data_IF_407819875228
#
_entry.id   IF_407819875228
#
_cell.length_a   1.000
_cell.length_b   1.000
_cell.length_c   1.000
_cell.angle_alpha   90.00
_cell.angle_beta   90.00
_cell.angle_gamma   90.00
#
_symmetry.space_group_name_H-M   'P 1'
#
loop_
_entity.id
_entity.type
_entity.pdbx_description
1 polymer ?
#
# COMPACT_ATOMS: atom_id res chain seq x y z
N UNK A 1 -7.12 -10.62 -24.66
CA UNK A 1 -5.32 -10.16 -23.34
C UNK A 1 -5.97 -10.90 -21.92
N UNK A 2 -4.69 -11.76 -21.94
CA UNK A 2 -4.69 -12.19 -20.47
C UNK A 2 -4.56 -11.75 -19.22
N UNK A 3 -5.35 -11.07 -18.76
CA UNK A 3 -4.79 -9.88 -17.47
C UNK A 3 -4.57 -11.08 -16.13
N UNK A 4 -3.30 -10.86 -15.78
CA UNK A 4 -3.13 -11.61 -14.83
C UNK A 4 -1.88 -10.75 -13.78
N UNK A 5 -1.31 -9.89 -14.47
CA UNK A 5 -0.47 -8.97 -14.15
C UNK A 5 -0.89 -7.60 -13.24
N UNK A 6 0.36 -6.85 -12.57
CA UNK A 6 -0.10 -5.70 -12.09
C UNK A 6 0.50 -4.68 -12.99
N UNK A 7 0.29 -3.29 -12.63
CA UNK A 7 0.43 -2.01 -13.47
C UNK A 7 1.26 -1.29 -12.58
N UNK A 8 2.26 -0.20 -12.90
CA UNK A 8 2.96 0.68 -12.09
C UNK A 8 2.57 2.11 -13.41
N UNK A 9 2.44 3.16 -12.75
CA UNK A 9 2.35 4.61 -13.63
C UNK A 9 3.84 5.06 -13.20
N UNK A 10 4.33 6.03 -14.09
CA UNK A 10 5.62 6.62 -13.48
C UNK A 10 4.93 7.81 -13.98
N UNK A 11 6.28 8.32 -12.95
CA UNK A 11 6.19 10.34 -12.64
C UNK A 11 5.53 10.63 -13.94
N UNK A 12 6.33 10.33 -14.96
CA UNK A 12 5.46 11.06 -17.13
C UNK A 12 4.38 10.87 -16.84
N UNK A 13 3.63 9.67 -15.99
CA UNK A 13 2.05 9.34 -16.24
C UNK A 13 1.93 7.94 -17.34
N UNK A 14 3.42 7.74 -17.91
CA UNK A 14 3.16 6.44 -18.49
C UNK A 14 2.44 5.41 -17.83
N UNK A 15 1.18 4.61 -18.36
CA UNK A 15 1.00 3.45 -17.87
C UNK A 15 1.56 2.02 -18.19
N UNK A 16 2.20 1.62 -17.92
CA UNK A 16 3.25 -0.03 -17.53
C UNK A 16 2.60 -1.08 -17.27
N UNK A 17 1.90 -1.86 -17.73
CA UNK A 17 1.02 -3.60 -17.29
C UNK A 17 1.84 -4.56 -17.59
N UNK A 18 1.85 -5.33 -16.86
CA UNK A 18 2.26 -6.83 -17.11
C UNK A 18 1.07 -7.53 -17.28
N UNK A 19 1.48 -7.79 -18.49
CA UNK A 19 0.58 -8.96 -19.35
C UNK A 19 0.94 -10.11 -19.20
N UNK A 20 0.80 -10.65 -18.07
CA UNK A 20 1.43 -12.31 -17.16
C UNK A 20 1.35 -13.33 -18.72
N UNK A 21 -0.19 -13.11 -18.87
CA UNK A 21 -0.39 -14.71 -19.49
C UNK A 21 -0.13 -14.08 -21.35
N UNK A 22 0.39 -13.28 -21.41
CA UNK A 22 0.85 -13.31 -22.53
C UNK A 22 2.62 -12.65 -22.73
N UNK A 23 3.30 -12.90 -21.25
CA UNK A 23 4.44 -12.41 -21.23
C UNK A 23 4.87 -11.68 -21.81
N UNK A 24 4.38 -10.46 -21.61
CA UNK A 24 5.23 -9.13 -22.13
C UNK A 24 4.43 -8.01 -20.88
N UNK A 25 5.43 -6.70 -21.23
CA UNK A 25 4.87 -5.81 -21.18
C UNK A 25 4.05 -4.79 -21.76
N UNK A 26 2.77 -4.04 -21.15
CA UNK A 26 2.94 -3.22 -22.66
C UNK A 26 2.71 -1.69 -22.28
N UNK A 27 3.21 -0.43 -22.88
CA UNK A 27 3.42 0.71 -22.44
C UNK A 27 2.10 1.39 -22.94
N UNK A 28 1.46 2.01 -21.89
CA UNK A 28 0.52 3.22 -22.44
C UNK A 28 0.88 4.06 -22.41
N UNK A 29 0.35 5.57 -23.06
CA UNK A 29 0.55 7.14 -22.78
C UNK A 29 -1.03 7.36 -21.72
N UNK A 30 -0.59 8.05 -20.87
CA UNK A 30 -1.93 8.66 -19.59
C UNK A 30 -3.41 8.95 -21.03
N UNK A 31 -3.60 9.28 -21.64
CA UNK A 31 -4.72 8.55 -22.51
C UNK A 31 -5.00 6.95 -22.67
N UNK A 32 -3.94 6.08 -22.33
CA UNK A 32 -4.63 4.93 -22.48
C UNK A 32 -4.15 4.46 -24.33
N UNK A 33 -3.68 5.38 -24.28
CA UNK A 33 -3.19 5.00 -26.57
C UNK A 33 -2.03 4.16 -26.24
N UNK A 34 -1.30 2.86 -26.65
CA UNK A 34 -0.66 2.01 -26.83
C UNK A 34 0.79 2.60 -27.60
N UNK A 35 1.77 3.01 -26.53
CA UNK A 35 2.95 3.71 -27.04
C UNK A 35 4.15 2.27 -27.63
N UNK A 36 4.02 0.96 -26.53
CA UNK A 36 5.25 -0.12 -26.74
C UNK A 36 4.37 -1.00 -26.54
N UNK A 37 5.09 -2.16 -27.12
CA UNK A 37 4.96 -3.59 -26.45
C UNK A 37 6.56 -4.32 -26.72
N UNK A 38 6.79 -4.61 -25.09
CA UNK A 38 8.17 -5.00 -24.62
C UNK A 38 7.89 -6.80 -24.29
N UNK A 39 8.08 -7.41 -25.35
CA UNK A 39 7.91 -9.05 -25.45
C UNK A 39 9.51 -9.72 -24.81
N UNK A 40 10.54 -9.23 -24.91
CA UNK A 40 11.71 -9.36 -24.69
C UNK A 40 12.67 -8.34 -24.50
N UNK A 41 13.99 -8.74 -24.03
CA UNK A 41 15.05 -7.46 -24.38
C UNK A 41 16.63 -8.15 -24.29
N UNK A 42 17.55 -7.57 -25.17
CA UNK A 42 18.69 -8.35 -25.37
C UNK A 42 19.54 -8.36 -24.30
N UNK A 43 20.29 -8.82 -23.94
CA UNK A 43 21.39 -9.33 -22.81
C UNK A 43 22.41 -9.63 -24.11
N UNK A 44 23.89 -8.32 -24.15
CA UNK A 44 24.64 -8.62 -25.12
C UNK A 44 24.32 -9.43 -26.95
N UNK A 45 24.06 -10.42 -27.03
CA UNK A 45 23.66 -11.68 -28.70
C UNK A 45 22.45 -12.21 -28.48
N UNK A 46 22.24 -12.35 -26.71
CA UNK A 46 20.92 -13.71 -26.38
C UNK A 46 19.71 -12.31 -26.24
N UNK A 47 19.19 -12.87 -27.14
CA UNK A 47 17.27 -12.66 -27.05
C UNK A 47 16.83 -13.70 -25.48
N UNK A 48 16.29 -12.55 -24.86
CA UNK A 48 15.97 -13.13 -23.46
C UNK A 48 14.14 -12.34 -23.23
N UNK A 49 13.21 -13.39 -22.62
CA UNK A 49 11.79 -13.08 -23.15
C UNK A 49 11.62 -13.57 -21.78
N UNK A 50 10.23 -12.73 -21.15
CA UNK A 50 9.49 -13.28 -19.80
C UNK A 50 8.93 -14.74 -19.61
N UNK A 51 8.85 -14.42 -18.88
CA UNK A 51 8.10 -16.00 -17.83
C UNK A 51 7.31 -15.58 -16.76
N UNK A 52 5.90 -15.14 -16.78
CA UNK A 52 5.49 -15.07 -16.70
C UNK A 52 5.53 -13.78 -15.59
N UNK A 53 5.94 -12.71 -16.30
CA UNK A 53 6.24 -11.42 -15.59
C UNK A 53 4.62 -10.60 -14.37
N UNK A 54 4.95 -10.52 -12.67
CA UNK A 54 3.71 -9.77 -12.42
C UNK A 54 3.61 -8.98 -11.81
N UNK A 55 4.67 -8.15 -11.57
CA UNK A 55 4.63 -7.14 -11.15
C UNK A 55 5.69 -6.11 -11.84
N UNK A 56 5.81 -4.77 -11.48
CA UNK A 56 6.46 -3.90 -12.56
C UNK A 56 6.41 -2.37 -10.83
N UNK A 57 7.48 -1.95 -11.04
CA UNK A 57 8.02 -0.94 -10.54
C UNK A 57 8.36 0.24 -11.57
N UNK A 58 8.37 1.81 -11.69
CA UNK A 58 8.85 2.09 -12.42
C UNK A 58 9.77 3.76 -11.36
N UNK A 59 10.90 3.81 -11.30
CA UNK A 59 11.44 5.06 -11.21
C UNK A 59 10.93 6.12 -11.14
N UNK A 60 11.90 7.40 -10.22
CA UNK A 60 11.32 8.33 -10.79
C UNK A 60 12.83 8.70 -11.90
N UNK A 61 13.72 8.24 -12.04
CA UNK A 61 14.64 8.42 -13.14
C UNK A 61 14.38 7.37 -14.33
N UNK A 62 13.28 6.54 -14.50
CA UNK A 62 12.41 5.95 -15.47
C UNK A 62 13.20 4.53 -15.66
N UNK A 63 13.38 4.28 -14.41
CA UNK A 63 14.31 2.92 -14.37
C UNK A 63 12.74 1.85 -14.16
N UNK A 64 12.59 0.91 -15.08
CA UNK A 64 11.66 -0.21 -15.21
C UNK A 64 12.10 -1.28 -14.45
N UNK A 65 11.51 -1.61 -13.72
CA UNK A 65 12.10 -3.15 -12.94
C UNK A 65 10.67 -4.19 -12.79
N UNK A 66 10.81 -5.23 -12.97
CA UNK A 66 10.10 -6.42 -13.61
C UNK A 66 10.22 -7.55 -12.69
N UNK A 67 9.38 -7.91 -11.71
CA UNK A 67 9.33 -9.54 -11.55
C UNK A 67 8.58 -10.28 -12.63
N UNK A 68 9.67 -11.09 -12.95
CA UNK A 68 9.79 -12.05 -13.66
C UNK A 68 10.05 -13.78 -13.41
N UNK A 69 8.61 -13.97 -12.86
CA UNK A 69 8.53 -14.84 -11.57
C UNK A 69 8.95 -16.07 -11.87
N UNK A 70 8.96 -16.49 -12.74
CA UNK A 70 9.17 -17.78 -13.44
C UNK A 70 10.35 -18.01 -14.01
N UNK A 71 10.83 -17.10 -14.52
CA UNK A 71 12.36 -16.88 -14.18
C UNK A 71 13.38 -16.55 -13.47
N UNK A 72 12.32 -16.59 -12.38
CA UNK A 72 13.64 -16.98 -10.62
C UNK A 72 14.24 -14.94 -10.95
N UNK A 73 14.22 -14.17 -11.27
CA UNK A 73 14.77 -12.81 -11.22
C UNK A 73 13.69 -11.57 -11.57
N UNK A 74 14.50 -10.61 -11.19
CA UNK A 74 13.98 -9.08 -12.16
C UNK A 74 14.96 -9.25 -12.69
N UNK A 75 14.18 -8.28 -13.91
CA UNK A 75 14.97 -7.61 -14.89
C UNK A 75 14.52 -5.74 -14.58
N UNK A 76 16.17 -5.38 -14.99
CA UNK A 76 15.84 -4.04 -14.48
C UNK A 76 16.19 -3.18 -16.38
N UNK A 77 15.03 -2.77 -16.89
CA UNK A 77 15.39 -2.05 -18.06
C UNK A 77 15.56 -0.53 -18.10
N UNK A 78 15.40 0.06 -18.88
CA UNK A 78 15.28 1.76 -19.13
C UNK A 78 13.67 2.11 -20.18
N UNK A 79 13.35 3.31 -19.53
CA UNK A 79 11.39 3.49 -20.05
C UNK A 79 11.47 2.84 -21.47
N UNK A 80 12.39 2.69 -22.56
CA UNK A 80 12.25 2.54 -23.72
C UNK A 80 12.44 1.23 -23.77
N UNK A 81 12.71 0.23 -23.04
CA UNK A 81 12.72 -1.45 -22.44
C UNK A 81 14.12 -1.74 -23.07
N UNK A 82 14.94 -1.18 -22.72
CA UNK A 82 16.80 -1.38 -23.60
C UNK A 82 17.21 -1.70 -21.79
N UNK A 83 17.83 -3.20 -22.09
CA UNK A 83 18.15 -3.71 -20.74
C UNK A 83 19.19 -3.13 -20.09
N UNK A 84 19.45 -3.57 -18.73
CA UNK A 84 20.03 -2.48 -17.94
C UNK A 84 21.31 -3.77 -17.26
N UNK A 85 20.08 -4.75 -15.92
CA UNK A 85 20.72 -5.49 -16.23
C UNK A 85 19.83 -6.67 -15.08
N UNK A 86 20.00 -8.07 -14.52
CA UNK A 86 19.59 -8.98 -13.95
C UNK A 86 20.26 -8.88 -12.68
N UNK A 87 19.01 -9.12 -11.84
CA UNK A 87 18.94 -9.17 -10.32
C UNK A 87 18.09 -10.77 -9.87
N UNK A 88 19.17 -11.89 -9.36
CA UNK A 88 18.85 -13.05 -9.85
C UNK A 88 18.52 -13.73 -8.10
N UNK A 89 17.98 -14.47 -7.56
CA UNK A 89 18.17 -14.85 -6.42
C UNK A 89 18.92 -14.78 -5.05
N UNK A 90 18.55 -14.33 -4.22
CA UNK A 90 19.14 -13.98 -3.24
C UNK A 90 20.47 -14.68 -2.83
N UNK A 91 20.91 -14.38 -2.67
CA UNK A 91 22.98 -15.04 -2.25
C UNK A 91 22.98 -14.76 -0.85
N UNK A 92 23.08 -15.79 -0.05
CA UNK A 92 23.97 -15.02 1.34
C UNK A 92 24.85 -16.89 2.06
N UNK A 93 25.50 -16.35 2.47
CA UNK A 93 26.77 -17.05 3.09
C UNK A 93 26.47 -17.71 4.40
N UNK A 94 25.49 -17.06 5.09
CA UNK A 94 24.97 -17.55 6.61
C UNK A 94 23.65 -18.46 6.62
N UNK A 95 23.76 -19.48 6.98
CA UNK A 95 23.12 -21.01 6.89
C UNK A 95 21.68 -20.65 7.26
N UNK A 96 21.03 -20.67 7.04
CA UNK A 96 19.44 -20.93 7.90
C UNK A 96 18.74 -19.37 7.54
N UNK A 97 19.52 -18.49 6.74
CA UNK A 97 19.31 -17.34 6.42
C UNK A 97 17.95 -17.43 5.52
N UNK A 98 17.90 -18.36 4.79
CA UNK A 98 16.77 -18.69 3.69
C UNK A 98 15.90 -20.24 4.05
N UNK A 99 14.61 -20.43 3.76
CA UNK A 99 14.34 -21.93 3.60
C UNK A 99 15.25 -22.56 2.94
N UNK A 100 15.63 -24.16 3.30
CA UNK A 100 16.35 -24.95 3.10
C UNK A 100 15.91 -25.28 1.35
N UNK A 101 14.89 -25.03 1.18
CA UNK A 101 14.11 -25.83 -0.05
C UNK A 101 13.30 -24.10 -1.18
N UNK A 102 14.11 -23.14 -1.25
CA UNK A 102 13.60 -21.32 -1.10
C UNK A 102 13.60 -21.81 -2.81
N UNK A 103 12.67 -21.64 -3.21
CA UNK A 103 12.43 -21.21 -4.91
C UNK A 103 12.24 -19.98 -4.86
N UNK A 104 13.23 -18.87 -5.41
CA UNK A 104 12.90 -17.41 -5.85
C UNK A 104 12.02 -17.41 -6.60
N UNK A 105 10.30 -16.64 -6.61
CA UNK A 105 9.25 -16.24 -7.19
C UNK A 105 8.90 -14.81 -6.70
N UNK A 106 9.53 -14.33 -7.00
CA UNK A 106 9.14 -12.65 -7.03
C UNK A 106 7.75 -11.86 -7.34
N UNK A 107 6.97 -11.58 -6.18
CA UNK A 107 5.81 -11.40 -6.73
C UNK A 107 4.95 -9.51 -6.82
N UNK A 108 5.91 -9.16 -5.85
CA UNK A 108 6.20 -7.65 -6.18
C UNK A 108 7.68 -6.75 -6.12
N UNK A 109 7.82 -6.13 -6.25
CA UNK A 109 8.99 -5.14 -6.55
C UNK A 109 8.84 -3.64 -6.25
N UNK A 110 9.95 -2.80 -5.00
CA UNK A 110 9.77 -1.20 -5.52
C UNK A 110 11.01 -1.01 -4.82
N UNK A 111 11.72 0.55 -5.68
CA UNK A 111 12.67 0.56 -5.66
C UNK A 111 12.90 2.30 -4.70
N UNK A 112 13.60 2.58 -3.80
CA UNK A 112 13.82 3.54 -3.26
C UNK A 112 14.51 4.62 -3.80
N UNK A 113 14.28 5.86 -3.86
CA UNK A 113 15.43 7.06 -3.98
C UNK A 113 16.70 7.04 -4.30
N UNK A 114 17.47 5.53 -3.41
CA UNK A 114 18.62 5.36 -3.08
C UNK A 114 19.42 4.01 -3.67
N UNK A 115 18.10 3.56 -4.46
CA UNK A 115 18.13 2.57 -5.80
C UNK A 115 17.93 1.34 -4.59
N UNK A 116 17.92 1.10 -3.56
CA UNK A 116 17.66 -0.55 -2.44
C UNK A 116 16.39 -1.05 -2.76
N UNK A 117 16.37 -2.02 -3.26
CA UNK A 117 15.41 -2.83 -4.02
C UNK A 117 14.85 -3.50 -2.87
N UNK A 118 13.27 -3.61 -2.86
CA UNK A 118 12.31 -3.80 -1.79
C UNK A 118 11.75 -5.33 -2.80
N UNK A 119 11.88 -6.42 -2.47
CA UNK A 119 10.90 -7.42 -2.90
C UNK A 119 10.00 -8.45 -2.09
N UNK A 120 9.13 -8.59 -2.49
CA UNK A 120 8.48 -10.02 -2.43
C UNK A 120 8.30 -11.26 -2.82
N UNK A 121 8.94 -11.92 -2.53
CA UNK A 121 8.62 -13.39 -3.00
C UNK A 121 8.23 -14.63 -2.10
N UNK A 122 7.19 -15.28 -2.99
CA UNK A 122 6.71 -16.38 -2.72
C UNK A 122 7.02 -17.06 -1.66
N UNK A 123 6.46 -17.73 -0.44
CA UNK A 123 7.09 -18.16 0.21
C UNK A 123 8.05 -17.70 1.60
N UNK A 124 8.47 -16.48 1.36
CA UNK A 124 9.07 -15.50 2.19
C UNK A 124 8.20 -15.07 3.26
N UNK A 125 8.67 -15.27 5.16
CA UNK A 125 7.82 -14.82 5.83
C UNK A 125 8.24 -13.95 6.68
N UNK A 126 9.74 -13.58 6.61
CA UNK A 126 10.85 -13.04 7.18
C UNK A 126 10.65 -11.42 6.82
N UNK A 127 9.39 -11.15 5.91
CA UNK A 127 9.35 -9.70 5.35
C UNK A 127 9.82 -9.48 4.03
N UNK A 128 10.30 -8.38 3.87
CA UNK A 128 10.66 -7.69 2.11
C UNK A 128 12.43 -8.48 2.07
N UNK A 129 12.54 -8.99 1.38
CA UNK A 129 13.82 -9.06 0.86
C UNK A 129 14.70 -7.86 0.36
N UNK A 130 15.69 -7.19 1.07
CA UNK A 130 16.42 -6.47 0.50
C UNK A 130 17.66 -5.96 -0.36
N UNK A 131 17.42 -5.56 -1.33
CA UNK A 131 19.17 -5.27 -1.94
C UNK A 131 19.33 -4.32 -2.30
N UNK A 132 20.63 -4.01 -1.92
CA UNK A 132 21.93 -3.21 -2.53
C UNK A 132 21.48 -2.36 -3.71
N UNK A 133 22.14 -1.16 -3.70
CA UNK A 133 22.02 -0.76 -5.45
C UNK A 133 22.64 -1.18 -7.02
N UNK A 134 23.31 -2.13 -6.37
CA UNK A 134 24.15 -3.14 -6.98
C UNK A 134 23.54 -4.52 -7.49
N UNK A 135 22.50 -4.53 -6.74
CA UNK A 135 21.45 -6.11 -6.81
C UNK A 135 21.63 -6.74 -6.09
N UNK A 136 22.93 -6.66 -4.81
CA UNK A 136 23.09 -7.37 -3.87
C UNK A 136 22.41 -7.83 -2.53
N UNK A 137 22.35 -9.28 -1.66
CA UNK A 137 21.24 -8.76 -1.34
C UNK A 137 21.84 -8.83 0.37
N UNK A 138 20.87 -8.53 1.10
CA UNK A 138 21.31 -7.36 2.15
C UNK A 138 20.68 -8.21 2.94
N UNK A 139 19.67 -8.77 3.51
CA UNK A 139 19.03 -9.19 4.67
C UNK A 139 17.70 -9.37 4.28
N UNK A 140 16.81 -9.12 5.39
CA UNK A 140 15.11 -9.11 5.21
C UNK A 140 14.43 -7.25 6.31
N UNK A 141 14.07 -7.04 5.71
CA UNK A 141 13.37 -5.97 6.47
C UNK A 141 11.80 -5.91 6.99
N UNK A 142 11.29 -5.56 7.88
CA UNK A 142 10.01 -5.17 8.41
C UNK A 142 9.24 -6.63 8.75
N UNK A 143 10.51 -7.48 9.40
CA UNK A 143 9.34 -9.13 9.21
C UNK A 143 8.36 -9.18 10.61
N UNK A 144 7.32 -9.35 9.92
CA UNK A 144 6.13 -9.34 10.79
C UNK A 144 6.93 -9.87 12.55
N UNK A 145 6.49 -9.11 13.63
CA UNK A 145 6.73 -9.24 15.01
C UNK A 145 5.48 -10.20 15.54
N UNK A 146 5.69 -11.27 15.08
CA UNK A 146 5.14 -12.40 16.47
C UNK A 146 5.57 -12.32 17.47
N UNK A 147 5.16 -11.45 18.38
CA UNK A 147 5.33 -11.19 19.68
C UNK A 147 4.32 -12.22 20.29
N UNK A 148 5.03 -13.47 20.92
CA UNK A 148 3.98 -14.47 21.74
C UNK A 148 3.79 -13.41 22.99
N UNK A 149 2.27 -13.36 23.25
CA UNK A 149 1.89 -13.26 24.77
C UNK A 149 3.01 -13.25 25.82
N UNK A 150 2.58 -12.81 27.00
CA UNK A 150 3.49 -13.04 28.48
C UNK A 150 2.54 -14.54 28.51
N UNK A 151 0.97 -14.91 28.02
CA UNK A 151 0.35 -15.82 28.28
C UNK A 151 0.66 -17.09 27.24
N UNK A 152 1.19 -16.58 26.24
CA UNK A 152 1.30 -17.61 25.25
C UNK A 152 2.77 -17.94 25.61
N UNK A 153 3.64 -17.65 25.66
CA UNK A 153 4.85 -18.05 26.52
C UNK A 153 5.05 -18.76 27.70
N UNK A 154 3.94 -18.68 29.29
CA UNK A 154 3.36 -19.22 29.34
C UNK A 154 3.21 -20.89 29.69
N UNK A 155 2.23 -20.78 28.53
CA UNK A 155 1.58 -21.81 27.92
C UNK A 155 2.27 -22.76 27.27
N UNK A 156 3.35 -22.25 26.60
CA UNK A 156 4.26 -23.12 25.75
C UNK A 156 5.03 -23.30 26.54
N UNK A 157 5.87 -23.10 27.98
CA UNK A 157 6.51 -23.81 29.01
C UNK A 157 5.85 -25.14 29.11
N UNK A 158 4.60 -24.81 29.63
CA UNK A 158 3.73 -26.05 30.47
C UNK A 158 3.51 -27.07 28.55
N UNK A 159 3.12 -26.56 27.89
CA UNK A 159 2.59 -27.51 26.86
C UNK A 159 3.36 -28.67 26.44
N UNK A 160 2.75 -30.06 26.34
CA UNK A 160 3.20 -31.09 25.50
C UNK A 160 4.23 -31.03 24.53
N UNK A 161 4.65 -31.97 24.03
CA UNK A 161 5.62 -31.80 22.70
C UNK A 161 4.57 -32.03 21.43
N UNK A 162 3.34 -32.47 21.83
CA UNK A 162 2.48 -32.25 20.53
C UNK A 162 1.94 -31.35 20.56
N UNK A 163 1.55 -30.96 21.91
CA UNK A 163 0.61 -29.73 22.06
C UNK A 163 1.74 -28.68 21.50
N UNK A 164 2.55 -28.61 21.76
CA UNK A 164 4.02 -27.52 20.89
C UNK A 164 3.93 -27.48 19.65
N UNK A 165 3.34 -28.60 18.88
CA UNK A 165 3.47 -28.87 17.26
C UNK A 165 2.44 -28.03 16.37
N UNK A 166 1.30 -28.04 17.54
CA UNK A 166 -0.12 -27.51 17.59
C UNK A 166 -0.19 -25.97 17.58
N UNK A 167 0.89 -25.51 18.79
CA UNK A 167 1.41 -24.09 18.90
C UNK A 167 2.29 -23.56 17.79
N UNK A 168 2.86 -24.28 17.01
CA UNK A 168 3.58 -23.87 16.34
C UNK A 168 3.08 -23.13 15.15
N UNK A 169 1.94 -23.44 14.63
CA UNK A 169 0.96 -22.65 13.43
C UNK A 169 0.93 -21.42 13.80
N UNK A 170 1.69 -20.40 14.51
CA UNK A 170 1.67 -19.29 13.83
C UNK A 170 2.78 -18.91 12.68
N UNK A 171 2.52 -19.17 11.45
CA UNK A 171 3.11 -19.22 10.64
C UNK A 171 2.74 -17.19 10.54
N UNK A 172 3.92 -16.68 10.52
CA UNK A 172 4.33 -15.02 10.33
C UNK A 172 3.45 -14.68 8.66
N UNK A 173 2.12 -13.54 8.85
CA UNK A 173 1.45 -13.50 7.58
C UNK A 173 2.60 -13.13 6.42
N UNK A 174 2.37 -13.64 5.38
CA UNK A 174 3.17 -12.81 4.26
C UNK A 174 2.62 -11.72 3.83
N UNK A 175 3.36 -10.70 3.79
CA UNK A 175 3.18 -9.66 3.02
C UNK A 175 2.25 -9.72 1.54
N UNK A 176 1.22 -9.24 1.46
CA UNK A 176 1.06 -8.77 0.15
C UNK A 176 1.26 -7.75 -0.73
N UNK A 177 1.50 -7.01 -0.47
CA UNK A 177 2.28 -5.79 -1.37
C UNK A 177 2.94 -4.66 -0.51
N UNK A 178 3.51 -4.64 -1.17
CA UNK A 178 4.70 -3.40 -1.04
C UNK A 178 4.45 -2.09 -1.87
N UNK A 179 4.46 -0.39 -1.59
CA UNK A 179 4.14 0.76 -2.31
C UNK A 179 5.90 1.35 -1.27
N UNK A 180 5.70 2.27 -1.86
CA UNK A 180 7.03 3.70 -1.52
C UNK A 180 6.43 5.09 -1.52
N UNK A 181 6.44 5.37 -0.39
CA UNK A 181 6.27 7.47 -0.70
C UNK A 181 7.15 7.87 -1.34
N UNK A 182 7.40 9.06 -1.30
CA UNK A 182 8.68 9.80 -2.07
C UNK A 182 9.57 10.39 -0.56
N UNK A 183 9.24 10.19 0.72
CA UNK A 183 9.93 10.01 1.79
C UNK A 183 10.70 8.72 1.92
N UNK A 184 11.01 7.77 1.10
CA UNK A 184 11.40 6.41 1.09
C UNK A 184 10.67 5.74 2.44
N UNK A 185 9.18 5.76 2.96
CA UNK A 185 8.35 5.03 3.78
C UNK A 185 7.79 3.94 2.79
N UNK A 186 8.04 2.55 3.61
CA UNK A 186 7.35 1.85 2.80
C UNK A 186 6.06 1.44 3.27
N UNK A 187 4.88 1.36 2.60
CA UNK A 187 3.69 0.68 2.64
C UNK A 187 3.64 -0.81 2.07
N UNK A 188 2.97 -1.60 3.42
CA UNK A 188 3.17 -2.90 3.50
C UNK A 188 1.82 -3.16 3.77
N UNK A 189 1.24 -4.33 3.31
CA UNK A 189 -0.31 -4.87 3.86
C UNK A 189 0.22 -6.44 4.21
N UNK A 190 -0.50 -6.14 5.12
CA UNK A 190 -0.56 -8.03 5.36
C UNK A 190 -2.02 -8.45 4.31
N UNK A 191 -2.64 -9.61 5.06
CA UNK A 191 -4.06 -10.18 5.01
C UNK A 191 -4.81 -8.74 5.04
N UNK A 192 -5.41 -8.48 6.68
CA UNK A 192 -6.16 -7.14 6.77
C UNK A 192 -5.33 -6.07 7.58
N UNK A 193 -3.82 -5.68 7.44
CA UNK A 193 -3.33 -4.88 8.25
C UNK A 193 -2.42 -4.04 7.35
N UNK A 194 -2.51 -2.84 7.58
CA UNK A 194 -1.23 -2.61 6.44
C UNK A 194 -0.57 -1.73 7.65
N UNK A 195 0.59 -1.71 7.33
CA UNK A 195 2.01 -1.20 8.05
C UNK A 195 2.94 0.17 7.52
N UNK A 196 3.54 1.35 7.82
CA UNK A 196 4.69 1.65 7.19
C UNK A 196 5.49 1.58 7.95
N UNK A 197 6.40 1.33 7.14
CA UNK A 197 7.67 0.92 8.03
C UNK A 197 8.89 2.19 7.46
N UNK A 198 9.54 2.34 8.05
CA UNK A 198 10.46 3.55 8.07
C UNK A 198 12.05 2.58 7.29
N UNK A 199 12.87 3.52 6.82
CA UNK A 199 14.51 2.55 6.07
C UNK A 199 14.99 1.36 6.96
N UNK A 200 14.34 1.62 8.65
CA UNK A 200 14.63 0.70 9.33
C UNK A 200 13.67 -0.91 9.85
N UNK A 201 13.01 -0.61 9.25
CA UNK A 201 12.09 -1.63 9.18
C UNK A 201 10.89 -1.67 10.30
N UNK A 202 10.70 -0.38 10.69
CA UNK A 202 9.93 0.00 11.89
C UNK A 202 8.87 0.01 11.76
N UNK A 203 7.91 -0.31 11.61
CA UNK A 203 6.18 0.55 11.90
C UNK A 203 5.93 1.71 12.42
N UNK A 204 6.02 2.89 11.88
CA UNK A 204 5.74 4.12 12.42
C UNK A 204 4.20 4.62 11.68
N UNK A 205 3.13 3.83 11.07
CA UNK A 205 2.06 3.81 11.15
C UNK A 205 1.69 4.15 11.76
N UNK A 206 0.91 5.89 12.30
CA UNK A 206 -0.38 6.52 13.56
C UNK A 206 -1.46 5.66 13.01
N UNK A 207 -2.21 5.29 14.09
CA UNK A 207 -3.63 4.33 14.38
C UNK A 207 -4.37 5.62 15.02
N UNK A 208 -4.22 6.72 15.20
CA UNK A 208 -5.19 7.89 15.58
C UNK A 208 -6.11 7.71 15.04
N UNK A 209 -7.64 7.08 15.44
CA UNK A 209 -8.70 7.59 15.38
C UNK A 209 -9.44 6.53 15.32
N UNK A 210 -11.12 6.72 15.08
CA UNK A 210 -12.09 5.59 15.14
C UNK A 210 -11.77 3.88 14.41
N UNK A 211 -11.12 4.61 13.06
CA UNK A 211 -10.81 3.39 11.94
C UNK A 211 -9.21 3.50 11.69
N UNK A 212 -8.90 2.08 12.37
CA UNK A 212 -7.54 1.46 12.12
C UNK A 212 -7.73 1.86 10.44
N UNK A 213 -6.22 1.71 9.95
CA UNK A 213 -5.99 0.65 8.82
C UNK A 213 -6.27 -0.54 8.60
N UNK A 214 -7.38 -1.08 8.90
CA UNK A 214 -7.59 -2.61 9.37
C UNK A 214 -8.72 -3.39 8.32
N UNK A 215 -8.99 -2.70 7.34
CA UNK A 215 -10.22 -2.83 6.26
C UNK A 215 -11.65 -2.52 7.25
N UNK A 216 -12.34 -2.99 6.38
CA UNK A 216 -13.88 -3.78 7.05
C UNK A 216 -13.85 -4.23 7.89
N UNK A 217 -13.58 -4.56 8.99
CA UNK A 217 -13.60 -4.76 10.56
C UNK A 217 -15.43 -5.63 10.98
N UNK A 218 -16.24 -6.46 11.15
CA UNK A 218 -17.19 -6.15 12.05
C UNK A 218 -17.64 -5.50 13.36
N UNK A 219 -18.29 -4.90 13.50
CA UNK A 219 -17.69 -3.84 15.20
C UNK A 219 -18.62 -4.84 15.80
N UNK A 220 -19.96 -5.28 15.50
CA UNK A 220 -20.92 -5.98 15.92
C UNK A 220 -20.67 -7.39 16.19
N UNK A 221 -21.16 -7.83 17.63
CA UNK A 221 -20.60 -9.46 17.90
C UNK A 221 -21.20 -10.22 17.39
N UNK A 222 -22.29 -10.26 16.52
CA UNK A 222 -23.10 -11.01 16.05
C UNK A 222 -22.99 -11.03 14.27
N UNK A 223 -21.93 -10.39 14.07
CA UNK A 223 -21.58 -10.06 12.63
C UNK A 223 -19.88 -11.05 12.77
N UNK A 224 -19.54 -10.96 14.29
CA UNK A 224 -17.83 -12.07 14.16
C UNK A 224 -18.37 -13.64 14.32
N UNK A 225 -19.83 -13.84 14.05
CA UNK A 225 -19.61 -15.08 14.45
C UNK A 225 -20.43 -15.68 12.86
N UNK A 226 -21.31 -15.04 11.99
CA UNK A 226 -21.60 -15.04 10.74
C UNK A 226 -20.47 -15.17 10.00
N UNK A 227 -20.42 -16.87 9.49
CA UNK A 227 -19.79 -17.76 7.91
C UNK A 227 -19.78 -16.65 6.60
N UNK A 228 -20.76 -16.02 6.55
CA UNK A 228 -21.54 -15.17 5.48
C UNK A 228 -20.54 -13.93 5.59
N UNK A 229 -19.89 -13.10 6.06
CA UNK A 229 -19.12 -11.72 5.47
C UNK A 229 -17.66 -12.74 5.61
N UNK A 230 -17.19 -11.92 4.34
CA UNK A 230 -16.31 -12.67 3.78
C UNK A 230 -15.26 -11.40 4.35
N UNK A 231 -13.93 -12.46 4.96
CA UNK A 231 -12.57 -11.46 5.74
C UNK A 231 -12.28 -9.87 4.75
N UNK A 232 -11.65 -9.16 5.25
CA UNK A 232 -10.17 -8.15 4.41
C UNK A 232 -9.71 -8.87 3.85
N UNK A 233 -9.39 -9.23 2.45
CA UNK A 233 -7.65 -9.25 1.96
C UNK A 233 -7.12 -8.07 1.06
N UNK A 234 -6.39 -7.40 1.57
CA UNK A 234 -5.50 -6.63 1.16
C UNK A 234 -4.75 -7.14 0.10
N UNK A 235 -4.91 -6.70 -1.40
CA UNK A 235 -3.86 -7.13 -2.21
C UNK A 235 -3.13 -5.85 -2.85
N UNK A 236 -3.24 -5.00 -2.74
CA UNK A 236 -2.80 -3.73 -3.28
C UNK A 236 -2.50 -2.77 -2.53
N UNK A 237 -1.58 -1.56 -2.83
CA UNK A 237 -1.77 -0.43 -1.73
C UNK A 237 -0.99 0.73 -2.50
N UNK A 238 -0.96 1.45 -3.33
CA UNK A 238 -0.97 2.81 -3.45
C UNK A 238 -0.46 4.09 -3.24
N UNK A 239 0.40 4.14 -2.43
CA UNK A 239 1.35 6.03 -2.03
C UNK A 239 0.99 6.56 -2.68
N UNK A 240 0.67 8.01 -2.19
CA UNK A 240 0.89 9.38 -2.79
C UNK A 240 1.73 10.32 -2.10
N UNK A 241 1.97 11.15 -2.86
CA UNK A 241 3.25 12.52 -2.54
C UNK A 241 2.45 13.39 -1.41
N UNK A 242 0.71 13.42 -1.53
CA UNK A 242 0.38 14.46 -0.23
C UNK A 242 0.12 13.61 1.14
N UNK A 243 0.75 11.88 1.17
CA UNK A 243 0.63 11.71 1.99
C UNK A 243 -0.57 10.64 2.54
N UNK A 244 -1.46 10.78 1.46
CA UNK A 244 -2.44 9.92 1.42
C UNK A 244 -2.18 8.01 1.10
N UNK A 245 -2.72 6.98 1.47
CA UNK A 245 -2.83 6.07 0.22
C UNK A 245 -3.78 5.48 0.44
N UNK A 246 -4.24 4.30 -0.54
CA UNK A 246 -5.34 3.89 -1.06
C UNK A 246 -5.03 2.14 -1.18
N UNK A 247 -6.13 1.45 -0.66
CA UNK A 247 -5.58 -0.13 0.08
C UNK A 247 -7.00 -0.60 -0.57
N UNK A 248 -6.64 -1.57 -1.72
CA UNK A 248 -7.58 -2.75 -2.52
C UNK A 248 -7.67 -3.98 -1.88
N UNK A 249 -8.83 -4.01 -1.00
CA UNK A 249 -9.83 -5.29 -0.75
C UNK A 249 -10.48 -5.89 -1.64
N UNK A 250 -9.54 -7.13 -2.20
CA UNK A 250 -10.19 -8.22 -3.32
C UNK A 250 -11.14 -9.06 -2.99
N UNK A 251 -11.43 -8.86 -1.51
CA UNK A 251 -12.39 -9.87 -0.99
C UNK A 251 -14.11 -9.03 -0.98
N UNK A 252 -14.31 -8.06 -0.76
CA UNK A 252 -15.22 -6.82 -1.22
C UNK A 252 -15.13 -5.97 -2.37
N UNK A 253 -13.91 -5.96 -3.16
CA UNK A 253 -13.91 -5.10 -4.13
C UNK A 253 -13.89 -3.45 -3.56
N UNK A 254 -13.16 -3.31 -3.05
CA UNK A 254 -13.13 -1.71 -1.74
C UNK A 254 -12.19 -1.36 -1.97
N UNK A 255 -12.03 -0.24 -2.32
CA UNK A 255 -10.96 0.42 -1.92
C UNK A 255 -11.27 1.90 -0.62
N UNK A 256 -10.34 1.08 0.49
CA UNK A 256 -10.01 2.19 1.28
C UNK A 256 -8.77 2.88 0.95
N UNK A 257 -9.57 4.50 1.45
CA UNK A 257 -7.98 5.75 1.34
C UNK A 257 -7.84 6.32 2.60
N UNK A 258 -6.69 6.59 3.24
CA UNK A 258 -6.31 6.86 4.35
C UNK A 258 -5.53 8.18 4.03
N UNK A 259 -5.42 8.74 4.79
CA UNK A 259 -4.39 9.69 5.43
C UNK A 259 -3.46 9.76 5.92
N UNK A 260 -2.07 9.83 5.92
CA UNK A 260 -0.41 9.60 6.83
C UNK A 260 -1.13 9.24 7.93
N UNK A 261 -2.05 9.90 9.67
CA UNK A 261 -2.25 9.77 10.60
C UNK A 261 -2.59 8.33 10.41
N UNK A 262 -3.52 7.72 9.72
CA UNK A 262 -4.44 6.41 9.56
C UNK A 262 -5.90 6.54 10.03
N UNK A 263 -6.34 8.00 9.74
CA UNK A 263 -7.61 8.14 9.25
C UNK A 263 -8.25 7.66 8.26
N UNK A 264 -9.39 6.88 8.27
CA UNK A 264 -9.81 6.78 6.89
C UNK A 264 -10.88 8.09 6.46
N UNK A 265 -10.87 7.99 4.95
CA UNK A 265 -11.09 9.22 5.00
C UNK A 265 -12.53 9.04 4.09
N UNK A 266 -12.28 8.14 3.27
CA UNK A 266 -13.44 7.51 2.16
C UNK A 266 -13.71 5.99 1.97
N UNK A 267 -14.36 5.48 1.36
CA UNK A 267 -14.25 3.91 0.93
C UNK A 267 -15.44 3.85 -0.21
N UNK A 268 -14.90 3.36 -1.38
CA UNK A 268 -15.54 3.00 -2.64
C UNK A 268 -15.15 1.61 -3.23
N UNK A 269 -16.20 1.47 -4.09
CA UNK A 269 -15.96 0.36 -5.16
C UNK A 269 -16.80 -0.89 -4.58
N UNK A 270 -16.89 -2.03 -5.26
CA UNK A 270 -17.71 -3.23 -4.55
C UNK A 270 -17.67 -4.50 -5.52
N UNK A 271 -17.56 -5.27 -5.29
CA UNK A 271 -17.74 -6.63 -6.40
C UNK A 271 -19.63 -6.51 -7.23
N UNK A 272 -18.91 -6.78 -8.87
CA UNK A 272 -20.55 -6.75 -8.95
C UNK A 272 -20.07 -7.18 -10.73
N UNK A 273 -21.42 -6.73 -11.77
CA UNK A 273 -21.19 -7.34 -13.18
C UNK A 273 -20.88 -5.64 -13.85
N UNK A 274 -21.78 -4.40 -12.85
CA UNK A 274 -21.58 -2.90 -13.87
C UNK A 274 -19.91 -2.45 -14.07
N UNK A 275 -20.42 -1.17 -14.67
CA UNK A 275 -19.03 -0.88 -15.01
C UNK A 275 -18.48 -0.03 -14.00
N UNK A 276 -18.97 0.04 -12.58
CA UNK A 276 -18.13 0.90 -11.36
C UNK A 276 -17.79 -0.20 -10.19
N UNK A 277 -18.13 -1.75 -11.09
CA UNK A 277 -17.56 -2.32 -9.81
C UNK A 277 -17.33 -3.58 -10.33
N UNK A 278 -16.12 -4.83 -9.72
CA UNK A 278 -15.42 -5.55 -9.78
C UNK A 278 -15.75 -7.01 -9.93
N UNK A 279 -15.03 -7.85 -10.52
CA UNK A 279 -15.16 -9.15 -10.80
C UNK A 279 -13.88 -10.04 -10.02
N UNK A 280 -12.77 -9.67 -10.07
CA UNK A 280 -11.83 -10.26 -9.39
C UNK A 280 -10.55 -8.74 -9.35
N UNK A 281 -10.27 -7.82 -8.56
CA UNK A 281 -9.76 -6.49 -8.47
C UNK A 281 -8.40 -7.15 -8.16
N UNK A 282 -7.12 -7.09 -8.59
CA UNK A 282 -6.13 -7.54 -8.47
C UNK A 282 -4.69 -6.56 -7.93
N UNK A 283 -4.83 -5.49 -8.58
CA UNK A 283 -3.90 -4.12 -8.77
C UNK A 283 -4.56 -2.88 -8.83
N UNK A 284 -3.99 -2.23 -7.74
CA UNK A 284 -3.96 -0.66 -7.68
C UNK A 284 -2.74 -0.01 -7.76
N UNK A 285 -2.90 1.36 -8.59
CA UNK A 285 -2.05 2.43 -8.44
C UNK A 285 -3.28 4.04 -8.86
N UNK A 286 -1.92 4.76 -8.90
CA UNK A 286 -2.59 6.48 -8.87
C UNK A 286 -1.87 6.89 -10.52
N UNK A 287 -2.87 7.41 -10.99
CA UNK A 287 -2.21 8.52 -12.17
C UNK A 287 -2.92 9.75 -11.31
N UNK A 288 -2.42 10.87 -11.32
CA UNK A 288 -2.37 12.23 -11.02
C UNK A 288 -3.39 12.01 -9.59
N UNK A 289 -4.25 12.87 -9.91
CA UNK A 289 -5.81 12.79 -8.97
C UNK A 289 -6.73 10.76 -9.12
N UNK A 290 -6.22 10.55 -10.85
CA UNK A 290 -6.77 9.11 -10.74
C UNK A 290 -6.74 8.11 -10.26
N UNK A 291 -7.59 6.83 -9.63
CA UNK A 291 -7.27 5.76 -8.93
C UNK A 291 -7.49 4.75 -10.55
N UNK A 292 -5.94 3.77 -10.89
CA UNK A 292 -6.87 3.12 -11.54
C UNK A 292 -6.69 1.20 -10.81
N UNK A 293 -7.56 0.58 -11.31
CA UNK A 293 -8.05 -0.87 -10.50
C UNK A 293 -7.62 -1.84 -11.88
N UNK A 294 -7.31 -2.63 -11.82
CA UNK A 294 -6.94 -4.28 -12.62
C UNK A 294 -7.92 -4.86 -11.83
N UNK A 295 -8.76 -5.33 -12.92
CA UNK A 295 -9.71 -6.24 -12.93
C UNK A 295 -9.30 -7.09 -13.41
N UNK A 296 -8.88 -8.43 -13.05
CA UNK A 296 -8.42 -10.23 -13.68
C UNK A 296 -9.65 -10.50 -14.53
N UNK A 297 -10.37 -10.46 -13.11
CA UNK A 297 -11.99 -11.09 -13.67
C UNK A 297 -12.70 -10.59 -14.62
N UNK A 298 -12.68 -9.57 -15.54
CA UNK A 298 -13.54 -9.13 -16.60
C UNK A 298 -12.32 -8.09 -17.47
N UNK A 299 -11.15 -8.55 -17.34
CA UNK A 299 -9.72 -7.99 -18.18
C UNK A 299 -9.90 -6.95 -18.49
N UNK A 300 -9.81 -5.93 -17.59
CA UNK A 300 -10.00 -4.84 -18.08
C UNK A 300 -9.40 -3.50 -16.83
N UNK A 301 -8.71 -2.30 -16.99
CA UNK A 301 -8.63 -1.56 -16.11
C UNK A 301 -9.92 -0.35 -15.75
N UNK A 302 -10.47 0.03 -14.51
CA UNK A 302 -11.61 1.01 -13.88
C UNK A 302 -10.38 1.95 -13.85
N UNK A 303 -10.82 2.72 -14.06
CA UNK A 303 -10.42 4.20 -13.79
C UNK A 303 -11.85 5.14 -13.04
N UNK A 304 -11.07 5.35 -11.59
CA UNK A 304 -11.85 6.31 -10.82
C UNK A 304 -11.19 7.75 -10.53
N UNK A 305 -12.17 8.66 -11.06
CA UNK A 305 -11.97 9.63 -10.94
C UNK A 305 -12.88 10.65 -9.72
N UNK A 306 -11.50 11.66 -8.45
CA UNK A 306 -11.97 11.82 -7.33
C UNK A 306 -13.58 12.83 -7.53
N UNK A 307 -14.17 12.70 -6.95
CA UNK A 307 -15.56 13.09 -6.41
C UNK A 307 -15.09 14.76 -5.97
N UNK A 308 -16.02 16.01 -6.27
CA UNK A 308 -16.01 16.97 -5.54
C UNK A 308 -15.92 16.65 -4.20
N UNK A 309 -16.18 15.79 -3.03
CA UNK A 309 -16.01 15.90 -2.18
C UNK A 309 -14.88 15.31 -1.47
N UNK A 310 -14.12 14.06 -2.25
CA UNK A 310 -13.19 13.76 -2.11
C UNK A 310 -11.93 15.04 -2.46
N UNK A 311 -11.98 15.21 -3.83
CA UNK A 311 -10.97 16.56 -4.05
C UNK A 311 -11.20 17.60 -2.88
N UNK A 312 -12.63 18.03 -2.21
CA UNK A 312 -12.10 19.27 -1.41
C UNK A 312 -11.53 18.73 -0.02
N UNK A 313 -11.42 17.35 0.39
CA UNK A 313 -10.86 16.44 1.13
C UNK A 313 -9.36 16.48 1.01
N UNK A 314 -9.01 16.46 0.10
CA UNK A 314 -7.61 16.39 -0.22
C UNK A 314 -6.69 17.61 -0.61
N UNK A 315 -7.60 18.72 -1.13
CA UNK A 315 -7.39 20.02 -1.22
C UNK A 315 -6.60 20.12 0.40
N UNK A 316 -8.21 20.25 1.40
CA UNK A 316 -7.73 20.62 2.75
C UNK A 316 -6.75 20.05 3.73
N UNK A 317 -6.29 18.42 3.41
CA UNK A 317 -4.88 17.75 3.96
C UNK A 317 -3.56 19.00 3.36
N UNK A 318 -3.84 18.88 1.73
CA UNK A 318 -2.19 19.69 1.29
C UNK A 318 -2.35 20.80 1.70
N UNK A 319 -3.63 21.51 1.83
CA UNK A 319 -3.47 23.14 2.30
C UNK A 319 -2.90 22.91 3.86
N UNK A 320 -3.17 21.71 4.67
CA UNK A 320 -2.51 22.17 5.88
C UNK A 320 -1.42 22.14 5.92
N UNK A 321 -0.58 20.61 5.13
CA UNK A 321 0.39 20.51 5.22
C UNK A 321 1.24 21.37 4.73
N UNK A 322 0.63 22.31 3.63
CA UNK A 322 1.72 23.40 3.15
C UNK A 322 1.48 24.43 4.00
N UNK A 323 1.52 24.57 4.98
CA UNK A 323 0.70 25.58 6.20
C UNK A 323 0.00 27.03 5.88
N UNK A 324 -1.32 26.51 5.38
CA UNK A 324 -2.07 27.75 4.31
C UNK A 324 -3.47 27.13 5.79
N UNK A 325 -3.62 27.65 7.09
CA UNK A 325 -4.22 26.88 7.56
C UNK A 325 -5.62 27.40 7.50
N UNK A 326 -5.56 28.68 6.93
CA UNK A 326 -6.70 29.23 7.05
C UNK A 326 -7.61 28.44 5.84
N UNK A 327 -6.79 28.80 4.81
CA UNK A 327 -7.57 27.84 3.75
C UNK A 327 -8.07 26.18 3.79
N UNK A 328 -7.11 25.41 4.89
CA UNK A 328 -7.47 24.33 5.32
C UNK A 328 -8.60 24.22 6.11
N UNK A 329 -8.90 25.17 6.78
CA UNK A 329 -10.14 25.15 7.67
C UNK A 329 -11.52 25.72 6.93
N UNK A 330 -11.44 26.86 5.99
CA UNK A 330 -12.48 27.29 4.32
C UNK A 330 -13.19 25.81 4.07
N UNK A 331 -11.97 24.91 3.64
CA UNK A 331 -12.19 23.37 2.33
C UNK A 331 -12.71 22.25 3.44
N UNK A 332 -12.38 22.13 4.56
CA UNK A 332 -12.71 21.25 5.65
C UNK A 332 -14.02 21.47 6.24
N UNK A 333 -14.99 22.86 6.13
CA UNK A 333 -15.92 23.91 6.20
C UNK A 333 -17.07 23.28 4.84
N UNK A 334 -16.29 23.73 3.53
CA UNK A 334 -17.00 23.09 2.60
C UNK A 334 -17.19 21.54 2.47
N UNK A 335 -16.28 20.39 3.04
CA UNK A 335 -16.69 19.37 3.42
C UNK A 335 -18.09 19.00 4.43
N UNK A 336 -17.73 19.64 5.36
CA UNK A 336 -18.87 19.35 6.09
C UNK A 336 -20.56 20.08 5.56
N UNK A 337 -20.51 20.90 4.92
CA UNK A 337 -21.58 21.61 3.82
C UNK A 337 -22.03 20.12 3.49
N UNK A 338 -21.45 19.20 3.20
CA UNK A 338 -22.00 18.22 2.33
C UNK A 338 -22.45 17.13 3.17
N UNK A 339 -21.48 16.76 3.85
CA UNK A 339 -21.58 15.87 5.20
C UNK A 339 -21.56 15.97 6.33
N UNK A 340 -22.07 16.95 7.24
CA UNK A 340 -22.00 17.27 8.81
C UNK A 340 -21.54 16.20 9.58
N UNK A 341 -21.80 14.94 9.44
CA UNK A 341 -21.73 13.98 9.99
C UNK A 341 -20.25 13.22 10.23
N UNK A 342 -19.40 14.31 9.39
CA UNK A 342 -17.57 13.63 9.10
C UNK A 342 -17.30 14.00 10.27
N UNK A 343 -16.66 13.34 11.48
CA UNK A 343 -16.38 13.78 12.38
C UNK A 343 -14.82 14.31 12.08
N UNK A 344 -13.79 13.80 11.32
CA UNK A 344 -12.54 13.93 10.80
C UNK A 344 -12.67 15.45 10.31
N UNK A 345 -13.67 15.97 9.63
CA UNK A 345 -13.58 17.67 9.07
C UNK A 345 -13.53 18.45 10.45
N UNK A 346 -14.42 18.22 11.12
CA UNK A 346 -13.87 18.83 12.41
C UNK A 346 -12.63 18.96 13.28
N UNK A 347 -12.06 17.74 13.18
CA UNK A 347 -10.93 17.22 13.75
C UNK A 347 -9.90 18.11 13.35
N UNK A 348 -9.94 18.06 11.69
CA UNK A 348 -9.47 18.74 10.57
C UNK A 348 -9.47 20.63 10.66
N UNK A 349 -10.76 21.45 11.35
CA UNK A 349 -10.98 22.52 11.52
C UNK A 349 -9.97 22.92 12.97
N UNK A 350 -9.96 22.32 13.83
CA UNK A 350 -10.20 22.11 15.16
C UNK A 350 -8.06 22.12 14.80
N UNK A 351 -7.23 21.06 14.43
CA UNK A 351 -6.04 21.39 14.29
C UNK A 351 -5.54 22.45 13.11
N UNK A 352 -6.12 23.43 12.27
CA UNK A 352 -6.00 24.68 11.47
C UNK A 352 -5.88 25.55 12.15
N UNK A 353 -7.14 25.18 13.52
CA UNK A 353 -7.07 26.78 14.39
C UNK A 353 -6.09 26.72 15.44
N UNK A 354 -6.09 25.37 15.52
CA UNK A 354 -4.62 25.27 16.72
C UNK A 354 -3.75 26.26 16.66
N UNK A 355 -3.10 25.97 15.18
CA UNK A 355 -1.66 26.22 14.50
C UNK A 355 -1.83 27.86 14.42
N UNK A 356 -3.04 28.44 14.56
CA UNK A 356 -3.22 29.59 14.24
C UNK A 356 -3.44 30.28 16.20
N UNK A 357 -3.16 29.59 16.61
CA UNK A 357 -3.58 29.94 17.88
C UNK A 357 -4.62 30.47 18.85
N UNK A 358 -5.59 29.99 17.84
CA UNK A 358 -6.94 29.94 18.09
C UNK A 358 -7.73 28.95 18.73
N UNK A 359 -7.07 28.97 20.23
CA UNK A 359 -7.48 27.78 21.33
C UNK A 359 -8.82 27.39 21.54
N UNK A 360 -9.42 28.17 22.01
CA UNK A 360 -10.99 28.04 22.22
C UNK A 360 -11.73 27.53 21.07
N UNK A 361 -11.33 28.23 19.88
CA UNK A 361 -12.03 27.60 18.34
C UNK A 361 -12.12 26.50 18.28
N UNK A 362 -10.78 25.91 18.20
CA UNK A 362 -10.18 24.80 18.62
C UNK A 362 -10.74 23.67 19.15
N UNK A 363 -10.87 23.94 20.30
CA UNK A 363 -11.13 23.18 21.40
C UNK A 363 -13.19 22.86 20.70
N UNK A 364 -13.59 24.11 20.56
CA UNK A 364 -14.85 23.76 20.28
C UNK A 364 -15.43 22.44 18.99
N UNK A 365 -14.32 23.21 17.56
CA UNK A 365 -13.79 22.10 16.72
C UNK A 365 -13.69 20.46 17.03
N UNK A 366 -12.60 20.35 17.94
CA UNK A 366 -12.11 18.74 18.29
C UNK A 366 -13.80 18.31 19.58
N UNK A 367 -14.70 18.98 20.38
CA UNK A 367 -15.61 18.42 20.39
C UNK A 367 -16.33 18.23 19.44
N UNK A 368 -17.04 18.84 18.56
CA UNK A 368 -18.01 18.19 17.40
C UNK A 368 -17.23 17.23 16.50
N UNK A 369 -15.82 16.86 16.49
CA UNK A 369 -15.10 15.57 16.16
C UNK A 369 -14.94 14.76 16.95
N UNK A 370 -15.47 14.75 18.47
CA UNK A 370 -15.37 13.77 19.09
C UNK A 370 -13.79 13.55 20.05
N UNK A 371 -12.96 14.36 19.54
CA UNK A 371 -11.48 13.96 19.65
C UNK A 371 -11.25 14.72 21.09
N UNK A 372 -11.01 13.46 21.93
CA UNK A 372 -10.25 14.06 23.29
C UNK A 372 -9.15 14.74 23.62
N UNK A 373 -8.10 13.64 22.93
CA UNK A 373 -6.90 14.10 22.62
C UNK A 373 -6.56 15.62 22.56
N UNK A 374 -7.05 15.76 21.57
CA UNK A 374 -6.42 17.68 20.82
C UNK A 374 -7.44 18.08 21.80
N UNK A 375 -8.48 18.37 22.32
CA UNK A 375 -9.30 18.91 23.32
C UNK A 375 -8.03 19.44 24.22
N UNK A 376 -7.79 18.07 24.91
CA UNK A 376 -6.53 18.05 25.91
C UNK A 376 -5.42 18.90 25.69
N UNK A 377 -4.92 18.71 24.94
CA UNK A 377 -3.53 19.31 24.20
C UNK A 377 -4.04 21.12 23.67
N UNK A 378 -5.31 20.90 23.12
CA UNK A 378 -5.31 22.36 23.09
C UNK A 378 -6.06 23.61 24.51
N UNK A 379 -6.17 22.42 25.21
CA UNK A 379 -6.49 23.55 26.38
C UNK A 379 -5.43 23.53 27.60
N UNK A 380 -4.61 22.43 27.17
CA UNK A 380 -2.52 22.60 28.14
C UNK A 380 -2.24 23.71 27.76
N UNK A 381 -2.44 24.20 26.00
CA UNK A 381 -1.48 25.76 25.29
C UNK A 381 -2.37 26.63 25.90
N UNK A 382 -3.60 26.31 25.86
CA UNK A 382 -5.24 27.93 26.28
C UNK A 382 -4.32 28.34 27.78
N UNK A 383 -4.19 27.39 28.84
CA UNK A 383 -3.38 27.41 30.19
C UNK A 383 -2.44 28.54 30.11
N UNK A 384 -1.81 28.40 29.01
CA UNK A 384 -0.27 28.89 28.68
C UNK A 384 0.13 30.29 28.65
N UNK A 385 -1.48 30.45 27.89
CA UNK A 385 -1.47 32.28 27.76
C UNK A 385 -1.89 32.52 28.86
#
# INVERSE_FOLDING_TARGET
MAFAGRYAVSPGGDIYIADTGNNRILRLSSSFELLQTIDGFWVEEDWQTFNAPVALYVTERGRLYIADRDNARLVELTAEGEFVRLIGPPKTDLAGTLPENFSYRPFKVAVDQGGRIYVLAEGIYEGLLEFDVDGNFRGFLGAPLVRPTILEQFWARLATREQRKRMALFLPTEYTTVDLDERGFLYVAEFNEVRRLNPSGTDVLRRNGFFEPIGDVPTAPEYRSSKEIPSTSFVDIAARPDGLYSVLDRQRGRIFTYEGDGHLLYVFGGLGTTESTFRVPVALDVLGELILVADRGANRVIVFEPTIYAQLIHAAIREYQGGNYERSADLWTEVLRRNLNFDLAYTGIGRALLRQDQFAAAMASFRLGSNREQISKAFGLYRRE
#
